data_IF_187928033367
#
_entry.id   IF_187928033367
#
_cell.length_a   1.000
_cell.length_b   1.000
_cell.length_c   1.000
_cell.angle_alpha   90.00
_cell.angle_beta   90.00
_cell.angle_gamma   90.00
#
_symmetry.space_group_name_H-M   'P 1'
#
loop_
_entity.id
_entity.type
_entity.pdbx_description
1 polymer ?
#
# COMPACT_ATOMS: atom_id res chain seq x y z
N UNK A 1 19.75 -13.07 -9.14
CA UNK A 1 18.22 -13.25 -9.76
C UNK A 1 18.38 -11.31 -8.92
N UNK A 2 17.90 -11.40 -7.49
CA UNK A 2 17.46 -9.70 -7.18
C UNK A 2 18.25 -9.20 -6.90
N UNK A 3 19.51 -9.11 -7.16
CA UNK A 3 20.55 -7.57 -6.95
C UNK A 3 20.57 -6.78 -9.24
N UNK A 4 20.32 -7.99 -10.07
CA UNK A 4 19.99 -7.00 -11.44
C UNK A 4 18.75 -6.46 -11.39
N UNK A 5 17.79 -6.84 -11.16
CA UNK A 5 16.44 -6.60 -11.30
C UNK A 5 16.23 -5.84 -10.32
N UNK A 6 16.56 -5.63 -9.25
CA UNK A 6 16.41 -4.47 -8.20
C UNK A 6 17.13 -3.12 -8.57
N UNK A 7 18.44 -3.26 -9.01
CA UNK A 7 19.26 -2.06 -9.80
C UNK A 7 18.60 -1.68 -11.40
N UNK A 8 17.50 -2.20 -11.94
CA UNK A 8 16.49 -2.24 -13.28
C UNK A 8 15.34 -1.84 -12.53
N UNK A 9 14.93 -1.83 -11.69
CA UNK A 9 13.84 -1.94 -11.16
C UNK A 9 13.52 -0.31 -10.07
N UNK A 10 14.71 0.01 -9.40
CA UNK A 10 15.08 1.31 -8.98
C UNK A 10 15.29 2.41 -9.69
N UNK A 11 15.93 2.17 -11.37
CA UNK A 11 16.28 3.27 -12.00
C UNK A 11 14.50 3.52 -12.82
N UNK A 12 13.60 2.86 -13.02
CA UNK A 12 12.50 2.74 -13.94
C UNK A 12 11.19 2.42 -12.69
N UNK A 13 11.16 2.12 -12.12
CA UNK A 13 9.88 1.94 -11.12
C UNK A 13 9.83 2.66 -9.67
N UNK A 14 8.44 3.78 -9.34
CA UNK A 14 8.43 4.82 -8.17
C UNK A 14 8.19 3.39 -7.45
N UNK A 15 7.46 2.14 -7.29
CA UNK A 15 7.12 1.03 -6.39
C UNK A 15 8.34 0.20 -6.02
N UNK A 16 9.76 0.29 -6.99
CA UNK A 16 10.42 -0.63 -6.24
C UNK A 16 10.43 -1.01 -5.35
N UNK A 17 10.61 -0.58 -4.45
CA UNK A 17 11.09 -0.55 -2.93
C UNK A 17 9.95 -1.68 -2.00
N UNK A 18 8.60 -1.22 -2.29
CA UNK A 18 7.73 -2.21 -1.86
C UNK A 18 7.55 -3.66 -2.76
N UNK A 19 7.78 -3.81 -3.94
CA UNK A 19 8.26 -4.86 -4.64
C UNK A 19 9.04 -5.82 -4.21
N UNK A 20 10.38 -5.04 -4.11
CA UNK A 20 11.37 -5.98 -3.38
C UNK A 20 11.17 -6.68 -2.06
N UNK A 21 10.47 -5.28 -1.59
CA UNK A 21 10.35 -5.88 0.05
C UNK A 21 9.39 -7.05 0.42
N UNK A 22 8.17 -7.35 -1.13
CA UNK A 22 7.24 -8.46 -0.66
C UNK A 22 7.55 -9.69 -1.38
N UNK A 23 8.61 -9.70 -2.37
CA UNK A 23 9.36 -10.63 -2.37
C UNK A 23 10.59 -11.12 -1.46
N UNK A 24 10.99 -10.03 -0.81
CA UNK A 24 11.82 -11.18 0.59
C UNK A 24 10.56 -11.67 1.36
N UNK A 25 9.65 -10.87 1.57
CA UNK A 25 8.96 -11.18 2.76
C UNK A 25 8.59 -13.14 2.07
N UNK A 26 7.68 -13.10 0.50
CA UNK A 26 7.07 -13.91 0.10
C UNK A 26 7.63 -15.35 -0.07
N UNK A 27 8.65 -14.76 -1.27
CA UNK A 27 10.03 -15.52 -2.01
C UNK A 27 11.31 -15.73 -1.75
N UNK A 28 11.20 -15.85 -0.19
CA UNK A 28 13.02 -14.91 -0.11
C UNK A 28 13.18 -16.80 -0.24
N UNK A 29 12.67 -17.86 -0.62
CA UNK A 29 13.56 -19.43 -0.64
C UNK A 29 13.78 -19.53 -2.25
N UNK A 30 13.46 -18.32 -3.09
CA UNK A 30 13.66 -18.40 -4.63
C UNK A 30 15.23 -17.67 -4.52
N UNK A 31 15.47 -17.25 -3.87
CA UNK A 31 16.88 -16.78 -4.11
C UNK A 31 17.98 -17.79 -3.57
N UNK A 32 17.84 -18.83 -3.02
CA UNK A 32 18.63 -19.63 -3.07
C UNK A 32 18.41 -20.83 -4.00
N UNK A 33 17.68 -20.64 -5.34
CA UNK A 33 17.65 -21.63 -6.74
C UNK A 33 18.15 -20.95 -7.55
N UNK A 34 18.84 -21.85 -8.57
CA UNK A 34 18.62 -20.74 -9.88
C UNK A 34 17.75 -20.75 -10.41
N UNK A 35 18.03 -19.49 -11.20
CA UNK A 35 16.38 -19.17 -12.22
C UNK A 35 16.20 -20.32 -13.27
N UNK A 36 16.95 -20.80 -13.59
CA UNK A 36 16.48 -21.82 -14.67
C UNK A 36 15.93 -23.29 -13.74
N UNK A 37 15.83 -23.13 -12.41
CA UNK A 37 15.32 -24.36 -11.56
C UNK A 37 14.02 -23.61 -11.29
N UNK A 38 14.18 -22.64 -10.93
CA UNK A 38 12.62 -22.15 -10.74
C UNK A 38 11.43 -22.34 -11.28
N UNK A 39 10.53 -23.50 -10.93
CA UNK A 39 9.51 -24.35 -11.77
C UNK A 39 8.00 -22.99 -11.50
N UNK A 40 7.05 -23.49 -11.72
CA UNK A 40 5.61 -23.41 -11.73
C UNK A 40 5.07 -23.85 -10.84
N UNK A 41 5.61 -24.69 -9.99
CA UNK A 41 4.95 -25.45 -9.22
C UNK A 41 5.47 -24.72 -8.30
N UNK A 42 6.88 -24.26 -7.84
CA UNK A 42 7.54 -23.17 -7.02
C UNK A 42 6.33 -21.87 -6.86
N UNK A 43 6.26 -21.66 -7.43
CA UNK A 43 5.42 -20.31 -7.66
C UNK A 43 4.00 -20.53 -7.18
N UNK A 44 3.21 -21.55 -7.34
CA UNK A 44 2.22 -22.28 -7.43
C UNK A 44 2.33 -22.37 -5.81
N UNK A 45 3.17 -22.76 -5.04
CA UNK A 45 3.21 -22.98 -3.82
C UNK A 45 3.04 -21.67 -3.11
N UNK A 46 4.11 -20.80 -3.32
CA UNK A 46 3.82 -19.59 -2.98
C UNK A 46 2.68 -18.79 -2.90
N UNK A 47 2.11 -18.87 -3.73
CA UNK A 47 0.30 -18.48 -4.26
C UNK A 47 -0.49 -18.95 -2.94
N UNK A 48 -0.39 -20.38 -2.95
CA UNK A 48 -1.14 -21.10 -2.21
C UNK A 48 -1.31 -20.79 -0.85
N UNK A 49 0.56 -20.75 -0.36
CA UNK A 49 1.02 -20.89 0.84
C UNK A 49 0.21 -19.06 1.41
N UNK A 50 0.10 -18.17 0.71
CA UNK A 50 -0.90 -17.10 1.08
C UNK A 50 -2.11 -17.18 0.89
N UNK A 51 -3.00 -17.26 -0.51
CA UNK A 51 -3.87 -17.86 -0.19
C UNK A 51 -4.74 -18.69 1.39
N UNK A 52 -3.83 -19.42 1.86
CA UNK A 52 -4.45 -20.54 2.85
C UNK A 52 -4.63 -19.70 3.86
N UNK A 53 -3.72 -18.38 3.92
CA UNK A 53 -3.97 -17.30 5.21
C UNK A 53 -5.24 -16.55 4.77
N UNK A 54 -5.75 -16.71 3.62
CA UNK A 54 -6.92 -15.79 2.68
C UNK A 54 -6.91 -14.64 2.45
N UNK A 55 -5.16 -14.23 2.55
CA UNK A 55 -4.67 -12.72 1.66
C UNK A 55 -4.64 -12.94 0.24
N UNK A 56 -5.54 -13.16 -0.20
CA UNK A 56 -6.20 -13.54 -1.97
C UNK A 56 -5.34 -12.01 -3.00
N UNK A 57 -5.72 -10.95 -1.96
CA UNK A 57 -5.24 -9.61 -2.77
C UNK A 57 -3.41 -9.75 -3.28
N UNK A 58 -2.56 -9.86 -1.75
CA UNK A 58 -1.20 -10.50 -1.54
C UNK A 58 -0.83 -11.78 -2.58
N UNK A 59 -1.73 -12.29 -2.33
CA UNK A 59 -1.28 -13.83 -3.40
C UNK A 59 -1.39 -13.37 -5.12
N UNK A 60 -2.71 -11.99 -5.08
CA UNK A 60 -2.40 -12.17 -6.84
C UNK A 60 -0.82 -11.18 -6.74
N UNK A 61 -0.79 -10.23 -6.00
CA UNK A 61 0.37 -8.81 -6.48
C UNK A 61 1.40 -10.06 -6.18
N UNK A 62 1.93 -11.03 -5.56
CA UNK A 62 2.95 -11.83 -5.85
C UNK A 62 3.45 -12.09 -6.92
N UNK A 63 2.07 -12.68 -7.54
CA UNK A 63 2.09 -12.74 -9.51
C UNK A 63 2.53 -12.05 -10.10
N UNK A 64 2.24 -10.48 -9.89
CA UNK A 64 2.02 -9.34 -10.43
C UNK A 64 3.36 -8.89 -10.19
N UNK A 65 3.92 -9.19 -9.14
CA UNK A 65 5.42 -8.62 -9.15
C UNK A 65 6.43 -9.61 -9.62
N UNK A 66 6.32 -11.03 -9.58
CA UNK A 66 7.28 -12.02 -10.17
C UNK A 66 7.22 -11.96 -11.64
N UNK A 67 5.87 -11.93 -12.33
CA UNK A 67 5.68 -11.70 -13.69
C UNK A 67 6.74 -10.98 -14.39
N UNK A 68 6.85 -9.80 -14.02
CA UNK A 68 7.93 -8.71 -14.80
C UNK A 68 8.98 -9.00 -14.50
N UNK A 69 9.82 -9.88 -13.42
CA UNK A 69 11.22 -10.34 -13.10
C UNK A 69 11.55 -11.31 -14.03
N UNK A 70 10.22 -12.56 -13.98
CA UNK A 70 10.56 -13.54 -14.97
C UNK A 70 10.79 -13.25 -16.49
N UNK A 71 9.87 -12.34 -16.97
CA UNK A 71 10.32 -11.89 -18.38
C UNK A 71 11.30 -10.96 -18.44
N UNK A 72 11.74 -10.10 -17.85
CA UNK A 72 13.39 -9.73 -18.01
C UNK A 72 14.45 -10.74 -17.96
N UNK A 73 14.30 -11.76 -17.03
CA UNK A 73 14.84 -12.92 -17.10
C UNK A 73 15.43 -13.65 -18.93
N UNK A 74 13.76 -13.82 -19.20
CA UNK A 74 13.89 -14.28 -20.52
C UNK A 74 14.34 -12.80 -21.82
N UNK A 75 14.45 -11.92 -21.52
CA UNK A 75 14.50 -10.83 -22.09
C UNK A 75 16.10 -10.97 -22.06
N UNK A 76 16.90 -11.29 -21.33
CA UNK A 76 18.27 -11.61 -21.00
C UNK A 76 19.02 -13.31 -21.23
N UNK A 77 18.10 -13.95 -21.69
CA UNK A 77 18.22 -15.25 -22.34
C UNK A 77 18.49 -16.39 -21.19
N UNK A 78 17.78 -15.64 -19.89
CA UNK A 78 18.56 -16.79 -18.53
C UNK A 78 17.84 -18.10 -18.18
N UNK A 79 16.30 -17.68 -19.01
CA UNK A 79 15.17 -18.96 -19.44
C UNK A 79 14.28 -18.63 -20.47
N UNK A 80 13.55 -19.36 -20.56
CA UNK A 80 12.84 -19.42 -22.06
C UNK A 80 11.55 -19.18 -21.74
N UNK A 81 11.33 -19.35 -20.81
CA UNK A 81 9.40 -19.49 -20.41
C UNK A 81 9.11 -19.08 -18.65
N UNK A 82 8.12 -18.19 -19.02
CA UNK A 82 8.27 -17.66 -17.68
C UNK A 82 7.15 -18.70 -16.54
N UNK A 83 8.09 -18.99 -15.37
CA UNK A 83 7.30 -19.59 -14.25
C UNK A 83 5.88 -19.30 -13.84
N UNK A 84 5.46 -18.31 -13.71
CA UNK A 84 4.28 -17.72 -13.47
C UNK A 84 3.26 -17.46 -14.49
N UNK A 85 3.80 -17.58 -15.50
CA UNK A 85 2.05 -18.43 -16.61
C UNK A 85 1.21 -19.23 -16.58
N UNK A 86 0.41 -19.44 -17.08
CA UNK A 86 -0.91 -19.89 -16.72
C UNK A 86 -1.54 -20.62 -15.10
N UNK A 87 -0.66 -19.87 -13.66
CA UNK A 87 -1.55 -19.67 -13.01
C UNK A 87 -2.54 -18.66 -12.33
N UNK A 88 -3.93 -18.89 -12.44
CA UNK A 88 -5.07 -18.26 -12.58
C UNK A 88 -4.94 -17.19 -10.85
N UNK A 89 -5.57 -16.18 -11.32
CA UNK A 89 -5.38 -15.28 -10.29
C UNK A 89 -6.51 -15.27 -9.33
N UNK A 90 -6.73 -14.70 -8.00
CA UNK A 90 -8.07 -14.83 -7.23
C UNK A 90 -9.02 -13.92 -8.04
N UNK A 91 -10.54 -14.17 -8.20
CA UNK A 91 -11.16 -13.03 -8.06
C UNK A 91 -11.42 -11.82 -7.07
N UNK A 92 -10.94 -10.38 -7.61
CA UNK A 92 -10.94 -9.12 -7.14
C UNK A 92 -12.60 -8.67 -7.05
N UNK A 93 -13.12 -8.57 -6.04
CA UNK A 93 -14.31 -7.83 -5.73
C UNK A 93 -13.66 -6.05 -5.54
N UNK A 94 -14.33 -5.17 -6.18
CA UNK A 94 -14.17 -4.00 -5.74
C UNK A 94 -14.75 -3.67 -4.33
N UNK A 95 -13.45 -3.40 -3.57
CA UNK A 95 -14.01 -2.85 -2.16
C UNK A 95 -14.76 -1.67 -2.29
N UNK A 96 -15.18 -1.63 -2.47
CA UNK A 96 -16.41 0.20 -2.79
C UNK A 96 -17.49 0.51 -1.64
N UNK A 97 -16.81 0.39 -0.59
CA UNK A 97 -17.99 0.88 0.72
C UNK A 97 -17.09 2.46 0.70
N UNK A 98 -17.82 3.44 0.02
CA UNK A 98 -17.94 4.77 0.63
C UNK A 98 -18.28 5.19 2.01
N UNK A 99 -17.43 6.68 2.41
CA UNK A 99 -17.75 6.56 3.94
C UNK A 99 -19.10 7.50 4.16
N UNK A 100 -19.64 6.87 5.28
CA UNK A 100 -20.83 7.43 5.57
C UNK A 100 -20.80 9.09 5.84
N UNK A 101 -21.85 9.64 5.84
CA UNK A 101 -21.76 11.61 6.83
C UNK A 101 -21.42 11.23 8.65
N UNK A 102 -22.32 10.11 9.05
CA UNK A 102 -21.69 9.75 10.34
C UNK A 102 -19.84 9.53 10.65
N UNK A 103 -20.09 8.58 9.47
CA UNK A 103 -18.33 8.41 10.08
C UNK A 103 -17.48 9.79 9.77
N UNK A 104 -17.81 10.28 8.71
CA UNK A 104 -17.14 11.09 8.24
C UNK A 104 -16.98 12.54 9.33
N UNK A 105 -17.91 12.85 10.32
CA UNK A 105 -18.26 13.54 11.63
C UNK A 105 -17.88 13.06 12.70
N UNK A 106 -17.54 11.90 12.42
CA UNK A 106 -16.96 10.94 13.62
C UNK A 106 -15.54 11.28 13.54
N UNK A 107 -15.05 11.28 12.69
CA UNK A 107 -13.46 10.95 12.02
C UNK A 107 -12.81 12.67 12.43
N UNK A 108 -13.88 13.29 11.65
CA UNK A 108 -13.65 14.81 11.91
C UNK A 108 -13.83 15.54 13.60
N UNK A 109 -14.89 14.79 14.24
CA UNK A 109 -14.46 15.29 15.60
C UNK A 109 -13.25 14.59 16.34
N UNK A 110 -12.80 13.54 15.77
CA UNK A 110 -11.38 13.14 16.54
C UNK A 110 -10.35 13.83 16.66
N UNK A 111 -10.29 14.48 14.98
CA UNK A 111 -9.22 15.20 14.34
C UNK A 111 -9.05 16.62 15.01
N UNK A 112 -10.70 16.91 15.26
CA UNK A 112 -10.56 18.68 16.14
C UNK A 112 -9.66 18.18 17.81
N UNK A 113 -9.97 17.16 18.33
CA UNK A 113 -10.01 17.18 19.71
C UNK A 113 -8.49 16.59 19.94
N UNK A 114 -7.95 15.73 18.97
CA UNK A 114 -6.82 15.57 18.35
C UNK A 114 -5.77 17.14 18.35
N UNK A 115 -6.32 17.69 17.59
CA UNK A 115 -5.73 18.82 17.25
C UNK A 115 -5.47 20.09 18.66
N UNK A 116 -6.72 19.72 19.24
CA UNK A 116 -6.96 20.85 20.46
C UNK A 116 -6.19 20.57 21.54
N UNK A 117 -5.89 18.78 21.52
CA UNK A 117 -5.09 18.19 23.14
C UNK A 117 -3.88 18.53 22.70
N UNK A 118 -3.49 18.87 21.21
CA UNK A 118 -1.48 18.80 20.87
C UNK A 118 -1.26 20.90 20.69
N UNK A 119 -2.72 21.64 20.89
CA UNK A 119 -2.50 22.92 21.17
C UNK A 119 -1.84 23.06 22.69
N UNK A 120 -0.52 24.24 23.08
CA UNK A 120 -0.67 24.38 24.39
C UNK A 120 -1.65 25.74 24.93
N UNK A 121 -1.71 25.18 26.36
CA UNK A 121 -2.94 26.62 26.91
C UNK A 121 -2.89 27.73 26.37
N UNK A 122 -1.91 28.51 26.32
CA UNK A 122 -1.45 29.44 25.49
C UNK A 122 -2.52 29.87 24.02
N UNK A 123 -2.56 28.96 23.29
CA UNK A 123 -2.63 28.68 22.06
C UNK A 123 -4.29 28.35 21.94
N UNK A 124 -4.91 27.54 22.74
CA UNK A 124 -6.19 27.14 23.42
C UNK A 124 -6.97 28.61 23.73
N UNK A 125 -6.01 29.28 24.90
CA UNK A 125 -6.71 30.56 24.80
C UNK A 125 -6.87 32.01 24.41
N UNK A 126 -5.77 31.65 23.24
CA UNK A 126 -5.72 32.98 21.91
C UNK A 126 -6.96 32.20 20.90
N UNK A 127 -7.39 30.97 20.53
CA UNK A 127 -7.83 31.15 20.01
C UNK A 127 -9.81 31.34 20.57
N UNK A 128 -9.56 31.19 21.61
CA UNK A 128 -10.47 31.50 22.94
C UNK A 128 -11.18 33.03 22.60
N UNK A 129 -10.32 33.53 22.83
CA UNK A 129 -9.90 35.07 22.58
C UNK A 129 -10.71 35.73 21.32
N UNK A 130 -10.22 35.06 20.10
CA UNK A 130 -10.76 35.68 19.01
C UNK A 130 -11.89 35.05 18.79
N UNK A 131 -12.37 34.13 19.00
CA UNK A 131 -13.67 33.58 18.95
C UNK A 131 -14.41 34.49 19.91
N UNK A 132 -13.92 34.92 20.90
CA UNK A 132 -15.17 35.53 21.39
C UNK A 132 -15.05 37.49 20.65
N UNK A 133 -14.11 38.13 20.44
CA UNK A 133 -13.85 39.03 19.97
C UNK A 133 -14.69 39.23 18.85
N UNK A 134 -14.86 37.84 17.62
CA UNK A 134 -15.25 37.93 16.65
C UNK A 134 -17.26 37.63 17.27
N UNK A 135 -17.64 36.93 17.99
CA UNK A 135 -18.76 37.32 18.56
C UNK A 135 -19.56 38.54 18.75
N UNK A 136 -18.09 39.23 19.82
CA UNK A 136 -18.77 40.71 20.55
C UNK A 136 -18.89 41.78 18.84
N UNK A 137 -17.67 41.51 18.06
CA UNK A 137 -18.11 42.41 17.12
C UNK A 137 -19.38 42.13 16.06
N UNK A 138 -19.50 40.81 15.82
CA UNK A 138 -20.65 40.69 14.77
C UNK A 138 -21.97 41.35 15.75
N UNK A 139 -22.17 40.90 17.68
CA UNK A 139 -23.23 41.37 18.05
C UNK A 139 -23.75 43.34 18.06
N UNK A 140 -22.15 43.75 17.80
CA UNK A 140 -22.31 45.38 18.15
C UNK A 140 -22.65 45.77 16.70
N UNK A 141 -22.07 45.29 15.48
CA UNK A 141 -22.77 45.39 14.42
C UNK A 141 -24.36 45.16 14.03
N UNK A 142 -24.57 44.17 14.67
CA UNK A 142 -25.68 43.67 14.66
C UNK A 142 -27.23 45.22 15.00
N UNK A 143 -26.79 45.88 15.36
CA UNK A 143 -27.58 46.44 16.79
C UNK A 143 -27.86 47.87 16.22
N UNK A 144 -27.58 48.39 14.88
CA UNK A 144 -27.45 49.54 14.29
C UNK A 144 -28.36 49.70 13.47
#
# INVERSE_FOLDING_TARGET
MHVKYTEYSSLYHKSWKRTAERIKIYAAFLYNKKISEITKEDIQKIFDEITARKHYVTANNILMNLSPIFNKAIEWGLIDKNPVHGIKRHKQESRSRYVTNEEMERVMKVLAEKENSQLTEKQKQSKISEKLFLFTAFFIHSSS
#
